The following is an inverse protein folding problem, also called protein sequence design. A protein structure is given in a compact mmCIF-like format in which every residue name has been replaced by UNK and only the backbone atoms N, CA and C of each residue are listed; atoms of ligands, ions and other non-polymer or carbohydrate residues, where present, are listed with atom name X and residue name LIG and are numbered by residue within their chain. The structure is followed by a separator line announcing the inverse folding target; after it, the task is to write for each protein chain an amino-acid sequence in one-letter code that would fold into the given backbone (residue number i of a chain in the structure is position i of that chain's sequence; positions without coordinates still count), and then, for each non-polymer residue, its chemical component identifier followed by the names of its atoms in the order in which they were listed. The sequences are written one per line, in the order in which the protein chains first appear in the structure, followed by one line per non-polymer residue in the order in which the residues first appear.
data_IF_112796680934
#
_entry.id   IF_112796680934
#
_cell.length_a   1.000
_cell.length_b   1.000
_cell.length_c   1.000
_cell.angle_alpha   90.00
_cell.angle_beta   90.00
_cell.angle_gamma   90.00
#
_symmetry.space_group_name_H-M   'P 1'
#
loop_
_entity.id
_entity.type
_entity.pdbx_description
1 polymer ?
#
# COMPACT_ATOMS: atom_id res chain seq x y z
N UNK A 1 3.16 -30.18 11.54
CA UNK A 1 3.20 -29.04 12.22
C UNK A 1 2.75 -28.22 11.77
N UNK A 2 1.77 -27.71 12.66
CA UNK A 2 0.74 -26.47 12.38
C UNK A 2 1.84 -25.27 11.86
N UNK A 3 1.84 -24.74 11.13
CA UNK A 3 2.02 -23.50 10.74
C UNK A 3 2.41 -22.18 12.17
N UNK A 4 0.76 -22.41 11.56
CA UNK A 4 0.41 -21.10 13.06
C UNK A 4 -0.59 -22.21 14.50
N UNK A 5 0.22 -22.27 15.63
CA UNK A 5 -0.26 -23.35 16.59
C UNK A 5 -1.21 -22.58 17.29
N UNK A 6 -1.72 -21.51 17.53
CA UNK A 6 -2.05 -20.87 18.80
C UNK A 6 -3.19 -19.63 17.90
N UNK A 7 -2.98 -19.96 16.87
CA UNK A 7 -3.97 -18.77 16.00
C UNK A 7 -5.45 -19.51 15.68
N UNK A 8 -6.67 -18.92 16.32
CA UNK A 8 -7.61 -19.36 16.09
C UNK A 8 -8.24 -19.18 14.81
N UNK A 9 -9.31 -20.81 14.55
CA UNK A 9 -9.30 -21.01 13.17
C UNK A 9 -9.84 -19.91 12.43
N UNK A 10 -10.73 -18.90 12.64
CA UNK A 10 -11.28 -17.99 11.68
C UNK A 10 -9.74 -16.47 11.23
N UNK A 11 -9.26 -16.41 12.28
CA UNK A 11 -8.08 -15.52 12.02
C UNK A 11 -7.09 -15.99 10.78
N UNK A 12 -6.82 -17.33 11.45
CA UNK A 12 -6.29 -18.24 10.12
C UNK A 12 -6.34 -17.99 8.72
N UNK A 13 -7.96 -18.34 8.97
CA UNK A 13 -8.83 -18.21 7.62
C UNK A 13 -8.75 -16.78 6.77
N UNK A 14 -8.84 -15.98 7.28
CA UNK A 14 -8.64 -14.50 7.32
C UNK A 14 -7.40 -14.32 6.38
N UNK A 15 -6.05 -14.52 7.25
CA UNK A 15 -5.02 -14.59 6.91
C UNK A 15 -4.29 -15.22 5.59
N UNK A 16 -5.24 -16.77 5.15
CA UNK A 16 -5.22 -17.39 3.91
C UNK A 16 -5.90 -17.11 3.05
N UNK A 17 -6.81 -16.38 3.61
CA UNK A 17 -7.90 -17.02 1.86
C UNK A 17 -8.18 -15.46 1.66
N UNK A 18 -7.81 -14.43 2.10
CA UNK A 18 -7.97 -12.77 2.41
C UNK A 18 -6.86 -11.75 1.93
N UNK A 19 -6.34 -12.08 3.44
CA UNK A 19 -5.33 -10.47 3.21
C UNK A 19 -3.90 -11.61 2.73
N UNK A 20 -3.04 -12.93 2.15
CA UNK A 20 -2.47 -13.12 1.28
C UNK A 20 -2.75 -13.33 0.09
N UNK A 21 -3.70 -13.73 -0.72
CA UNK A 21 -4.33 -13.02 -1.86
C UNK A 21 -4.33 -11.80 -2.12
N UNK A 22 -4.64 -10.84 -1.55
CA UNK A 22 -4.33 -9.36 -1.88
C UNK A 22 -3.15 -9.11 -1.68
N UNK A 23 -1.92 -9.54 -0.33
CA UNK A 23 -1.07 -9.01 -0.74
C UNK A 23 -0.42 -9.26 -1.72
N UNK A 24 -0.18 -10.13 -2.25
CA UNK A 24 0.09 -11.04 -3.82
C UNK A 24 -0.07 -9.89 -4.40
N UNK A 25 -1.15 -9.65 -4.77
CA UNK A 25 -1.57 -8.96 -5.72
C UNK A 25 -1.69 -7.54 -5.63
N UNK A 26 -1.28 -6.82 -4.53
CA UNK A 26 -0.79 -5.93 -4.15
C UNK A 26 0.92 -5.62 -4.37
N UNK A 27 1.77 -6.34 -3.98
CA UNK A 27 3.09 -6.82 -4.78
C UNK A 27 3.12 -6.57 -6.30
N UNK A 28 2.43 -7.37 -6.41
CA UNK A 28 2.51 -7.72 -8.23
C UNK A 28 1.94 -6.43 -8.77
N UNK A 29 1.09 -5.40 -8.58
CA UNK A 29 0.73 -4.22 -8.86
C UNK A 29 0.97 -3.30 -8.86
N UNK A 30 1.48 -2.97 -7.30
CA UNK A 30 1.86 -1.52 -7.09
C UNK A 30 3.60 -1.92 -6.39
N UNK A 31 4.47 -2.77 -6.64
CA UNK A 31 5.48 -2.98 -6.02
C UNK A 31 6.59 -2.09 -7.07
N UNK A 32 7.52 -2.01 -6.43
CA UNK A 32 8.85 -1.11 -7.38
C UNK A 32 9.94 -2.47 -7.86
N UNK A 33 11.06 -2.01 -8.77
CA UNK A 33 11.94 -2.70 -8.74
C UNK A 33 13.11 -1.86 -8.07
N UNK A 34 14.08 -3.07 -7.22
CA UNK A 34 15.22 -2.37 -6.23
C UNK A 34 16.17 -1.46 -7.14
N UNK A 35 16.07 -1.03 -8.29
CA UNK A 35 17.06 -0.22 -9.23
C UNK A 35 15.99 1.08 -9.14
N UNK A 36 14.70 1.05 -9.05
CA UNK A 36 13.78 2.05 -8.74
C UNK A 36 13.60 3.20 -7.55
N UNK A 37 13.85 1.95 -6.62
CA UNK A 37 13.94 2.36 -5.08
C UNK A 37 15.19 3.16 -4.80
N UNK A 38 16.58 2.32 -5.41
CA UNK A 38 18.00 2.90 -5.85
C UNK A 38 18.03 4.08 -5.84
N UNK A 39 17.62 4.28 -7.00
CA UNK A 39 17.50 6.01 -8.28
C UNK A 39 16.72 6.70 -6.83
N UNK A 40 15.87 6.70 -5.91
CA UNK A 40 15.53 7.75 -5.30
C UNK A 40 16.22 8.01 -4.47
N UNK A 41 16.80 6.91 -3.42
CA UNK A 41 17.96 7.13 -2.33
C UNK A 41 19.28 7.79 -2.60
N UNK A 42 19.77 7.20 -4.40
CA UNK A 42 20.94 8.17 -5.02
C UNK A 42 20.63 9.62 -4.95
N UNK A 43 19.46 10.18 -5.48
CA UNK A 43 18.64 11.75 -5.08
C UNK A 43 18.93 12.00 -3.75
N UNK A 44 18.46 11.24 -3.05
CA UNK A 44 18.09 12.02 -1.84
C UNK A 44 19.78 12.10 -1.49
N UNK A 45 20.65 11.63 -1.12
CA UNK A 45 21.84 11.21 -0.76
C UNK A 45 22.32 12.84 -1.19
N UNK A 46 22.54 13.32 -3.01
CA UNK A 46 23.06 14.01 -3.30
C UNK A 46 22.24 15.46 -3.23
N UNK A 47 21.37 15.37 -2.87
CA UNK A 47 20.31 16.68 -2.57
C UNK A 47 21.39 18.04 -1.46
N UNK A 48 21.55 19.25 -1.88
CA UNK A 48 21.93 20.22 -1.26
C UNK A 48 20.80 20.52 0.64
N UNK A 49 19.63 19.60 0.17
CA UNK A 49 18.85 19.97 0.93
C UNK A 49 17.91 18.89 1.46
N UNK A 50 18.26 17.52 1.82
CA UNK A 50 17.46 16.53 1.52
C UNK A 50 16.21 16.44 2.45
N UNK A 51 15.14 16.06 2.25
CA UNK A 51 13.79 16.21 2.83
C UNK A 51 13.86 15.54 4.02
N UNK A 52 13.28 15.48 5.05
CA UNK A 52 13.24 14.80 6.31
C UNK A 52 12.30 13.17 5.84
N UNK A 53 11.79 13.22 5.26
CA UNK A 53 11.06 11.43 4.08
C UNK A 53 11.22 11.72 2.53
N UNK A 54 11.24 10.48 2.31
CA UNK A 54 10.64 10.87 0.62
C UNK A 54 10.06 9.61 0.01
N UNK A 55 8.72 9.32 -0.16
CA UNK A 55 7.92 8.52 -0.37
C UNK A 55 8.88 7.77 -1.72
N UNK A 56 9.01 6.44 -1.62
CA UNK A 56 9.62 6.05 -2.96
C UNK A 56 8.58 5.82 -4.13
N UNK A 57 7.55 5.11 -3.62
CA UNK A 57 6.52 4.53 -4.20
C UNK A 57 4.86 5.58 -4.09
N UNK A 58 4.98 7.04 -5.40
CA UNK A 58 4.24 7.70 -5.14
C UNK A 58 2.59 6.70 -5.82
N UNK A 59 2.45 5.45 -5.85
CA UNK A 59 1.13 4.62 -5.93
C UNK A 59 0.59 4.59 -4.51
N UNK A 60 0.91 4.80 -3.55
CA UNK A 60 0.66 4.15 -2.21
C UNK A 60 -0.12 5.49 -1.55
N UNK A 61 0.22 6.98 -2.33
CA UNK A 61 -0.47 8.22 -2.12
C UNK A 61 -2.01 8.16 -1.31
N UNK A 62 -3.04 7.53 -2.65
CA UNK A 62 -4.22 7.54 -1.32
C UNK A 62 -4.56 7.04 -0.37
N UNK A 63 -3.96 6.02 0.03
CA UNK A 63 -3.48 5.39 1.36
C UNK A 63 -2.89 6.73 2.48
N UNK A 64 -2.45 7.04 2.26
CA UNK A 64 -1.33 8.13 2.87
C UNK A 64 -2.12 8.98 3.26
N UNK A 65 -3.14 9.74 1.97
CA UNK A 65 -4.02 11.17 2.27
C UNK A 65 -5.38 10.73 3.30
N UNK A 66 -5.52 9.19 2.89
CA UNK A 66 -6.87 8.78 3.58
C UNK A 66 -6.16 8.45 5.47
N UNK A 67 -5.30 7.84 5.44
CA UNK A 67 -4.67 8.66 6.88
C UNK A 67 -4.32 9.29 7.41
N UNK A 68 -4.79 10.46 6.59
CA UNK A 68 -4.09 12.12 7.25
C UNK A 68 -5.63 12.44 7.26
N UNK A 69 -6.26 12.47 6.45
CA UNK A 69 -7.77 12.85 6.64
C UNK A 69 -8.35 12.68 7.90
N UNK A 70 -8.29 11.56 8.42
CA UNK A 70 -9.07 11.44 10.09
C UNK A 70 -7.82 11.26 10.71
N UNK A 71 -7.50 12.06 11.48
CA UNK A 71 -6.75 12.02 13.02
C UNK A 71 -7.15 10.81 13.86
N UNK A 72 -8.39 10.73 13.91
CA UNK A 72 -8.86 9.20 14.78
C UNK A 72 -8.27 7.89 14.07
N UNK A 73 -7.87 7.67 13.20
CA UNK A 73 -7.12 6.31 12.12
C UNK A 73 -8.38 6.08 11.92
N UNK A 74 -9.75 6.19 11.91
CA UNK A 74 -11.29 5.39 12.15
C UNK A 74 -11.63 5.15 10.59
N UNK A 75 -11.56 5.81 9.55
CA UNK A 75 -11.42 6.20 8.17
C UNK A 75 -10.54 4.95 7.60
N UNK A 76 -8.92 5.09 7.74
CA UNK A 76 -8.38 4.27 7.40
C UNK A 76 -8.74 3.10 7.69
N UNK A 77 -8.50 2.79 9.05
CA UNK A 77 -8.63 1.45 9.15
C UNK A 77 -10.19 0.41 8.75
N UNK A 78 -11.16 1.48 8.86
CA UNK A 78 -12.12 0.68 8.02
C UNK A 78 -12.46 0.47 6.69
N UNK A 79 -11.71 1.59 5.93
CA UNK A 79 -11.74 1.30 4.28
C UNK A 79 -10.92 0.20 4.43
N UNK A 80 -9.50 0.22 4.89
CA UNK A 80 -8.64 -0.78 4.68
C UNK A 80 -9.43 -1.90 5.13
N UNK A 81 -10.04 -2.42 6.25
CA UNK A 81 -10.68 -3.37 6.56
C UNK A 81 -11.97 -3.89 5.48
N UNK A 82 -12.41 -3.09 4.88
CA UNK A 82 -13.57 -3.17 3.72
C UNK A 82 -13.14 -4.14 2.55
N UNK A 83 -12.22 -2.70 2.14
CA UNK A 83 -11.45 -3.44 0.88
C UNK A 83 -10.68 -4.99 1.31
N UNK A 84 -10.38 -5.03 2.16
CA UNK A 84 -9.89 -6.48 2.35
C UNK A 84 -10.47 -7.67 2.90
N UNK A 85 -11.37 -7.05 3.53
CA UNK A 85 -12.24 -8.41 4.13
C UNK A 85 -13.62 -8.12 3.38
N UNK A 86 -14.19 -7.49 2.85
CA UNK A 86 -15.69 -7.40 2.46
C UNK A 86 -16.36 -7.35 1.12
N UNK A 87 -14.52 -6.33 0.44
CA UNK A 87 -14.64 -6.24 -1.31
C UNK A 87 -13.71 -6.09 -1.79
N UNK A 88 -12.85 -7.84 -1.71
CA UNK A 88 -11.62 -7.97 -2.10
C UNK A 88 -11.19 -7.88 -3.94
N UNK A 89 -12.28 -7.88 -4.61
CA UNK A 89 -12.94 -7.25 -6.30
C UNK A 89 -12.18 -6.19 -6.06
N UNK A 90 -13.23 -4.75 -5.65
CA UNK A 90 -12.84 -3.77 -5.37
C UNK A 90 -11.56 -3.20 -5.26
N UNK A 91 -10.94 -3.73 -4.19
CA UNK A 91 -9.46 -3.91 -3.70
C UNK A 91 -8.37 -4.60 -5.37
N UNK A 92 -8.91 -5.03 -5.80
CA UNK A 92 -7.94 -5.86 -6.76
C UNK A 92 -8.15 -5.03 -8.15
N UNK A 93 -9.63 -4.08 -8.49
CA UNK A 93 -9.77 -3.40 -9.18
C UNK A 93 -8.72 -2.21 -8.88
N UNK A 94 -9.23 -1.15 -7.81
CA UNK A 94 -8.04 -0.52 -7.49
C UNK A 94 -6.70 0.14 -7.36
N UNK A 95 -6.10 -1.76 -7.23
CA UNK A 95 -4.99 -1.82 -7.28
C UNK A 95 -4.24 -1.58 -8.91
N UNK A 96 -5.13 -2.55 -9.55
CA UNK A 96 -4.74 -2.36 -11.19
C UNK A 96 -4.75 -0.78 -11.62
N UNK A 97 -5.81 -0.24 -11.31
CA UNK A 97 -6.20 1.19 -11.22
C UNK A 97 -4.48 1.75 -11.27
N UNK A 98 -4.11 1.95 -10.04
CA UNK A 98 -2.81 2.22 -9.26
C UNK A 98 -1.76 1.73 -10.52
N UNK A 99 -1.71 0.40 -10.71
CA UNK A 99 -0.55 0.09 -11.08
C UNK A 99 -0.73 0.94 -12.41
N UNK A 100 -1.50 0.85 -13.60
CA UNK A 100 -1.94 1.61 -14.58
C UNK A 100 -1.57 3.09 -14.87
N UNK A 101 -1.42 3.64 -13.54
CA UNK A 101 -1.05 5.23 -13.92
C UNK A 101 -2.01 6.02 -14.45
N UNK A 102 -3.33 5.09 -13.83
CA UNK A 102 -4.44 6.08 -14.53
C UNK A 102 -5.12 7.68 -13.34
N UNK A 103 -4.17 7.33 -12.62
CA UNK A 103 -4.57 8.55 -11.85
C UNK A 103 -3.78 10.03 -11.87
N UNK A 104 -4.01 11.07 -12.09
CA UNK A 104 -3.11 11.98 -12.07
C UNK A 104 -2.25 12.26 -11.08
N UNK A 105 -0.81 12.10 -11.43
CA UNK A 105 0.27 12.87 -10.23
C UNK A 105 0.37 14.03 -10.28
N UNK A 106 -0.68 14.27 -9.44
CA UNK A 106 -0.91 15.82 -8.78
C UNK A 106 0.41 16.44 -8.83
N UNK A 107 1.59 16.95 -9.26
CA UNK A 107 2.53 17.06 -8.51
C UNK A 107 2.39 18.26 -7.89
N UNK A 108 2.73 18.64 -6.96
CA UNK A 108 2.48 19.43 -5.76
C UNK A 108 3.94 20.44 -6.03
N UNK A 109 4.08 21.91 -6.42
CA UNK A 109 5.18 22.28 -6.43
C UNK A 109 5.24 22.77 -5.16
N UNK A 110 6.66 22.89 -4.49
CA UNK A 110 6.71 22.89 -2.90
C UNK A 110 8.58 23.02 -3.63
#
# INVERSE_FOLDING_TARGET
MTEFPDTDPDTLGYFRDLYLPASRELFRSVGQSPRDVAQVIAKVIGSTRPPLRRQTNARYLPLTVLKAMDPSGSLYVRAAHRLLFRWPHLLSLGLRCLACGCLPTRVWPG
#
